data_IF_901283850168
#
_entry.id   IF_901283850168
#
_cell.length_a   1.000
_cell.length_b   1.000
_cell.length_c   1.000
_cell.angle_alpha   90.00
_cell.angle_beta   90.00
_cell.angle_gamma   90.00
#
_symmetry.space_group_name_H-M   'P 1'
#
loop_
_entity.id
_entity.type
_entity.pdbx_description
1 polymer ?
#
# COMPACT_ATOMS: atom_id res chain seq x y z
N UNK A 1 -8.64 -16.90 7.41
CA UNK A 1 -9.79 -16.74 8.10
C UNK A 1 -9.96 -15.18 7.70
N UNK A 2 -8.81 -14.44 7.11
CA UNK A 2 -8.62 -13.16 6.99
C UNK A 2 -9.71 -13.26 5.44
N UNK A 3 -9.94 -13.79 4.60
CA UNK A 3 -10.52 -14.01 3.74
C UNK A 3 -11.76 -14.04 3.31
N UNK A 4 -12.55 -15.09 4.28
CA UNK A 4 -13.33 -15.34 4.48
C UNK A 4 -14.49 -14.27 5.51
N UNK A 5 -13.64 -13.73 6.21
CA UNK A 5 -14.28 -12.21 7.04
C UNK A 5 -14.44 -11.52 6.15
N UNK A 6 -13.53 -10.92 4.93
CA UNK A 6 -13.96 -10.01 3.97
C UNK A 6 -14.40 -10.17 2.51
N UNK A 7 -14.91 -11.63 2.61
CA UNK A 7 -15.95 -12.33 1.15
C UNK A 7 -15.61 -12.70 0.30
N UNK A 8 -14.41 -13.13 0.42
CA UNK A 8 -13.52 -13.86 -1.05
C UNK A 8 -11.99 -13.01 -1.32
N UNK A 9 -12.29 -12.77 -2.74
CA UNK A 9 -10.43 -12.76 -3.19
C UNK A 9 -10.48 -11.20 -3.04
N UNK A 10 -9.35 -10.62 -4.04
CA UNK A 10 -9.30 -9.13 -3.50
C UNK A 10 -9.20 -8.32 -2.08
N UNK A 11 -8.64 -9.02 -1.16
CA UNK A 11 -8.52 -8.44 0.39
C UNK A 11 -8.32 -7.01 0.31
N UNK A 12 -6.67 -6.43 -0.25
CA UNK A 12 -6.53 -5.34 0.06
C UNK A 12 -7.47 -4.41 -0.51
N UNK A 13 -7.68 -4.59 -1.84
CA UNK A 13 -9.32 -3.29 -2.34
C UNK A 13 -10.15 -3.56 -1.72
N UNK A 14 -10.56 -4.45 -0.84
CA UNK A 14 -11.99 -4.63 -0.22
C UNK A 14 -11.66 -4.21 1.35
N UNK A 15 -10.48 -4.29 1.60
CA UNK A 15 -9.94 -3.11 3.12
C UNK A 15 -10.10 -1.65 2.61
N UNK A 16 -9.86 -1.55 1.75
CA UNK A 16 -9.71 0.02 0.65
C UNK A 16 -10.77 0.66 1.16
N UNK A 17 -11.70 -0.43 0.09
CA UNK A 17 -13.43 0.26 0.37
C UNK A 17 -14.28 0.04 1.37
N UNK A 18 -13.64 -0.12 2.42
CA UNK A 18 -14.00 0.09 3.85
C UNK A 18 -13.71 0.92 4.30
N UNK A 19 -12.50 1.08 4.49
CA UNK A 19 -11.71 2.75 4.96
C UNK A 19 -12.82 3.96 4.16
N UNK A 20 -12.50 3.99 2.60
CA UNK A 20 -12.95 4.87 2.07
C UNK A 20 -14.53 4.99 2.64
N UNK A 21 -15.25 4.03 2.78
CA UNK A 21 -16.65 4.12 3.03
C UNK A 21 -17.14 4.52 4.66
N UNK A 22 -15.97 4.20 5.42
CA UNK A 22 -16.25 4.82 6.38
C UNK A 22 -15.51 5.92 6.80
N UNK A 23 -15.23 6.79 5.31
CA UNK A 23 -14.81 8.38 5.99
C UNK A 23 -13.46 8.52 6.19
N UNK A 24 -12.42 7.78 6.19
CA UNK A 24 -11.14 7.48 6.52
C UNK A 24 -10.23 8.25 5.63
N UNK A 25 -9.09 8.56 5.57
CA UNK A 25 -8.24 9.06 4.57
C UNK A 25 -7.66 7.80 4.08
N UNK A 26 -7.68 7.56 2.65
CA UNK A 26 -7.30 6.60 1.88
C UNK A 26 -6.12 6.97 1.25
N UNK A 27 -5.59 8.22 1.48
CA UNK A 27 -4.27 9.00 0.32
C UNK A 27 -3.14 9.07 1.44
N UNK A 28 -1.91 8.94 1.46
CA UNK A 28 -0.77 9.64 2.29
C UNK A 28 -0.67 11.19 2.09
N UNK A 29 -1.10 11.58 0.95
CA UNK A 29 -1.37 12.95 0.87
C UNK A 29 -1.98 14.23 1.67
N UNK A 30 -3.12 13.02 1.92
CA UNK A 30 -4.29 13.94 2.99
C UNK A 30 -3.95 13.74 4.56
N UNK A 31 -2.56 12.77 4.94
CA UNK A 31 -2.32 12.98 5.81
C UNK A 31 -1.13 14.16 6.07
N UNK A 32 -0.60 14.61 5.05
CA UNK A 32 0.04 15.82 5.14
C UNK A 32 1.66 15.05 4.03
N UNK A 33 1.78 14.05 3.77
CA UNK A 33 3.27 13.61 3.28
C UNK A 33 3.07 14.34 1.84
N UNK A 34 4.12 14.23 1.78
CA UNK A 34 5.11 14.81 0.01
C UNK A 34 4.96 13.87 -0.90
N UNK A 35 4.80 14.78 -2.46
CA UNK A 35 5.24 13.95 -3.28
C UNK A 35 6.87 13.22 -3.14
N UNK A 36 7.74 14.43 -2.69
CA UNK A 36 9.04 14.10 -3.05
C UNK A 36 9.36 13.36 -1.93
N UNK A 37 8.69 13.09 -0.56
CA UNK A 37 8.94 12.49 0.07
C UNK A 37 8.97 10.99 0.02
N UNK A 38 8.82 10.51 -1.64
CA UNK A 38 8.24 8.83 -1.58
C UNK A 38 9.19 8.11 -1.77
N UNK A 39 10.74 8.92 -2.60
CA UNK A 39 12.32 7.96 -2.56
C UNK A 39 12.90 8.35 -0.91
N UNK A 40 12.65 9.18 -0.22
CA UNK A 40 12.89 8.85 1.05
C UNK A 40 12.10 8.29 1.83
N UNK A 41 10.83 8.11 1.79
CA UNK A 41 10.39 6.50 2.43
C UNK A 41 10.75 5.24 1.97
N UNK A 42 10.87 5.06 0.94
CA UNK A 42 11.32 3.54 0.57
C UNK A 42 13.08 3.25 0.91
N UNK A 43 13.69 4.29 0.53
CA UNK A 43 15.02 4.08 1.54
C UNK A 43 15.03 3.83 2.96
N UNK A 44 14.30 4.89 3.64
CA UNK A 44 14.33 4.44 4.96
C UNK A 44 13.37 2.55 5.71
N UNK A 45 12.55 2.26 4.42
CA UNK A 45 11.76 0.75 4.43
C UNK A 45 12.93 -0.30 4.45
N UNK A 46 13.57 -0.23 3.30
CA UNK A 46 15.01 -0.67 2.95
C UNK A 46 16.03 -0.64 4.23
N UNK A 47 16.35 0.16 4.71
CA UNK A 47 17.38 0.34 5.47
C UNK A 47 17.30 -0.16 6.84
N UNK A 48 15.48 -0.30 7.02
CA UNK A 48 15.14 -1.48 7.98
C UNK A 48 14.35 -2.51 7.92
N UNK A 49 14.40 -2.98 6.43
CA UNK A 49 14.16 -4.48 6.15
C UNK A 49 13.97 -5.51 7.25
N UNK A 50 12.98 -5.77 7.57
CA UNK A 50 12.33 -7.34 8.17
C UNK A 50 12.03 -8.79 7.57
N UNK A 51 12.22 -9.49 8.26
CA UNK A 51 11.42 -10.71 7.29
C UNK A 51 10.46 -10.80 6.60
N UNK A 52 10.24 -10.47 5.50
CA UNK A 52 9.10 -10.26 4.51
C UNK A 52 8.95 -11.77 3.85
N UNK A 53 7.50 -12.37 3.83
CA UNK A 53 7.50 -13.38 2.91
C UNK A 53 7.59 -13.09 1.81
N UNK A 54 7.91 -11.97 0.98
CA UNK A 54 8.01 -11.84 0.01
C UNK A 54 9.34 -10.86 -0.17
N UNK A 55 10.51 -10.82 -0.77
CA UNK A 55 11.44 -9.98 -0.70
C UNK A 55 11.27 -8.85 -0.93
N UNK A 56 12.20 -7.61 -0.45
CA UNK A 56 11.22 -6.16 -0.63
C UNK A 56 12.65 -5.15 -1.42
N UNK A 57 12.02 -4.91 -3.04
CA UNK A 57 11.88 -4.88 -3.94
C UNK A 57 12.19 -3.33 -4.36
N UNK A 58 13.17 -2.47 -4.49
CA UNK A 58 12.90 -0.90 -4.30
C UNK A 58 11.89 -0.57 -5.63
N UNK A 59 11.82 -1.15 -6.89
CA UNK A 59 11.06 -0.40 -7.40
C UNK A 59 9.30 -1.12 -6.98
N UNK A 60 9.30 -2.07 -6.76
CA UNK A 60 7.74 -2.19 -6.32
C UNK A 60 7.63 -1.71 -4.83
N UNK A 61 7.79 -2.00 -3.82
CA UNK A 61 8.57 -0.76 -2.89
C UNK A 61 7.91 0.71 -3.08
N UNK A 62 8.83 1.52 -4.01
CA UNK A 62 8.49 2.72 -4.81
C UNK A 62 7.06 2.61 -4.95
N UNK A 63 6.62 1.89 -6.30
CA UNK A 63 5.33 1.70 -6.64
C UNK A 63 4.09 1.75 -5.36
N UNK A 64 4.26 1.00 -4.39
CA UNK A 64 3.59 0.50 -3.09
C UNK A 64 3.20 2.09 -2.51
N UNK A 65 4.34 2.87 -2.18
CA UNK A 65 4.41 3.93 -1.35
C UNK A 65 3.16 5.20 -2.27
N UNK A 66 3.69 4.89 -3.75
CA UNK A 66 3.37 6.07 -4.93
C UNK A 66 1.72 5.93 -4.78
N UNK A 67 1.54 4.21 -4.96
CA UNK A 67 -0.20 4.26 -4.88
C UNK A 67 -0.58 4.63 -3.95
N UNK A 68 -0.01 4.24 -2.48
CA UNK A 68 -0.43 4.72 -1.17
C UNK A 68 -0.64 6.09 -0.92
N UNK A 69 -0.05 6.81 -1.66
CA UNK A 69 0.02 8.57 -1.21
C UNK A 69 -0.66 9.01 -2.27
N UNK A 70 -0.90 8.31 -3.17
CA UNK A 70 -2.05 8.70 -4.54
C UNK A 70 -3.70 8.30 -4.29
N UNK A 71 -3.44 7.59 -2.93
CA UNK A 71 -4.95 6.68 -2.39
C UNK A 71 -5.27 6.25 -3.98
N UNK A 72 -4.16 5.19 -4.57
CA UNK A 72 -5.03 4.40 -5.81
C UNK A 72 -5.71 2.65 -5.29
N UNK A 73 -6.47 2.83 -5.06
CA UNK A 73 -7.46 1.46 -4.92
C UNK A 73 -6.24 0.27 -5.50
N UNK A 74 -5.56 -0.80 -4.91
CA UNK A 74 -5.12 -1.77 -4.73
C UNK A 74 -5.35 -2.78 -5.63
N UNK A 75 -5.22 -3.31 -6.38
CA UNK A 75 -5.01 -4.28 -7.70
C UNK A 75 -3.58 -5.64 -6.97
N UNK A 76 -4.52 -6.76 -7.01
CA UNK A 76 -3.04 -7.82 -7.02
C UNK A 76 -2.32 -7.93 -8.05
N UNK A 77 -2.42 -7.63 -9.09
CA UNK A 77 -2.17 -7.57 -10.27
C UNK A 77 -0.92 -6.23 -10.66
N UNK A 78 -1.10 -5.21 -9.66
CA UNK A 78 -0.28 -4.52 -9.42
C UNK A 78 1.36 -4.78 -9.04
N UNK A 79 1.17 -5.99 -8.72
CA UNK A 79 2.38 -6.29 -7.96
C UNK A 79 3.22 -7.66 -8.66
N UNK A 80 2.55 -8.24 -9.34
CA UNK A 80 2.78 -9.94 -10.10
C UNK A 80 4.33 -9.82 -10.18
N UNK A 81 4.85 -8.49 -11.07
CA UNK A 81 6.56 -8.48 -11.43
C UNK A 81 7.32 -9.14 -10.80
#
# INVERSE_FOLDING_TARGET
AIKRALGGDGIAGRIYDLAEGAGVPVALRDLGMEESDIDRAVALALANAYANPRPLEPHLLRRLIANAWAGVRPDHSTYTD
#
